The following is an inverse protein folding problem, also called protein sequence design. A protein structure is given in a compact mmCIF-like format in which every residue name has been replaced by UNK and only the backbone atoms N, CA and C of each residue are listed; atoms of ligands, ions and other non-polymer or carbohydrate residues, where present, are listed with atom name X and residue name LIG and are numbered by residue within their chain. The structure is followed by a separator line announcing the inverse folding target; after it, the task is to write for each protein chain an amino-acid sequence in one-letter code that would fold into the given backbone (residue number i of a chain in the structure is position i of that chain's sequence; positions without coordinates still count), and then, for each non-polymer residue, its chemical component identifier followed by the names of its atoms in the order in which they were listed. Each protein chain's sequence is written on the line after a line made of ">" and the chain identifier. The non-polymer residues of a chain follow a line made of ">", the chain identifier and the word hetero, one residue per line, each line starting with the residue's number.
data_IF_721904786682
#
_entry.id   IF_721904786682
#
_cell.length_a   1.000
_cell.length_b   1.000
_cell.length_c   1.000
_cell.angle_alpha   90.00
_cell.angle_beta   90.00
_cell.angle_gamma   90.00
#
_symmetry.space_group_name_H-M   'P 1'
#
loop_
_entity.id
_entity.type
_entity.pdbx_description
1 polymer ?
#
# COMPACT_ATOMS: atom_id res chain seq x y z
N UNK A 1 15.34 -28.76 -5.85
CA UNK A 1 14.78 -27.09 -5.12
C UNK A 1 15.40 -26.37 -4.36
N UNK A 2 16.57 -25.74 -5.08
CA UNK A 2 17.12 -25.10 -3.82
C UNK A 2 16.04 -24.01 -3.39
N UNK A 3 16.25 -24.48 -1.61
CA UNK A 3 15.12 -23.29 -0.81
C UNK A 3 15.19 -21.72 -0.98
N UNK A 4 14.16 -21.10 -1.31
CA UNK A 4 14.18 -19.75 -0.62
C UNK A 4 14.36 -18.88 0.30
N UNK A 5 15.67 -17.79 -0.37
CA UNK A 5 16.40 -17.36 0.68
C UNK A 5 15.89 -16.46 1.99
N UNK A 6 16.04 -16.64 3.33
CA UNK A 6 14.75 -16.46 4.27
C UNK A 6 14.56 -14.89 4.15
N UNK A 7 15.40 -13.88 3.20
CA UNK A 7 15.09 -12.76 2.95
C UNK A 7 13.64 -13.05 1.99
N UNK A 8 14.06 -13.48 0.56
CA UNK A 8 12.29 -13.54 -0.25
C UNK A 8 11.67 -14.27 0.14
N UNK A 9 11.33 -15.37 0.90
CA UNK A 9 10.27 -15.76 1.68
C UNK A 9 9.58 -14.60 2.74
N UNK A 10 10.31 -13.74 3.14
CA UNK A 10 9.82 -12.98 4.28
C UNK A 10 9.01 -11.86 3.35
N UNK A 11 9.96 -11.09 2.41
CA UNK A 11 9.30 -10.32 1.80
C UNK A 11 8.41 -10.19 0.84
N UNK A 12 8.33 -11.14 -0.05
CA UNK A 12 7.08 -12.13 -0.56
C UNK A 12 5.21 -11.94 0.57
N UNK A 13 6.01 -12.76 1.26
CA UNK A 13 4.95 -12.84 2.62
C UNK A 13 4.55 -11.29 3.03
N UNK A 14 5.45 -10.52 3.11
CA UNK A 14 4.34 -9.58 3.69
C UNK A 14 4.01 -8.28 2.70
N UNK A 15 4.20 -8.34 1.06
CA UNK A 15 4.00 -8.07 0.09
C UNK A 15 2.95 -8.99 -0.77
N UNK A 16 2.73 -9.86 -0.23
CA UNK A 16 1.21 -10.71 -0.64
C UNK A 16 0.27 -10.44 0.55
N UNK A 17 0.62 -10.76 1.83
CA UNK A 17 -0.22 -10.55 2.48
C UNK A 17 -0.61 -8.52 2.36
N UNK A 18 0.14 -7.78 1.86
CA UNK A 18 -0.89 -6.36 1.24
C UNK A 18 -1.64 -6.02 0.03
N UNK A 19 -1.36 -7.15 -0.78
CA UNK A 19 -1.88 -7.32 -2.10
C UNK A 19 -3.25 -8.17 -1.56
N UNK A 20 -3.17 -8.99 -0.57
CA UNK A 20 -4.66 -9.47 -0.47
C UNK A 20 -5.40 -8.47 0.66
N UNK A 21 -5.05 -7.70 1.41
CA UNK A 21 -5.83 -6.41 1.71
C UNK A 21 -6.67 -5.94 0.68
N UNK A 22 -5.48 -5.23 -0.38
CA UNK A 22 -5.95 -4.73 -2.02
C UNK A 22 -7.07 -5.79 -2.45
N UNK A 23 -7.04 -6.73 -2.72
CA UNK A 23 -8.07 -7.58 -3.12
C UNK A 23 -9.01 -7.69 -2.41
N UNK A 24 -9.00 -7.46 -1.66
CA UNK A 24 -10.39 -7.53 -0.49
C UNK A 24 -11.15 -6.42 -0.43
N UNK A 25 -10.12 -5.37 -0.75
CA UNK A 25 -10.78 -3.63 -0.32
C UNK A 25 -11.63 -3.82 -1.52
N UNK A 26 -11.37 -4.24 -3.02
CA UNK A 26 -11.83 -4.29 -3.99
C UNK A 26 -13.17 -5.58 -3.73
N UNK A 27 -13.10 -6.40 -2.93
CA UNK A 27 -14.27 -7.86 -3.40
C UNK A 27 -15.23 -6.63 -2.65
N UNK A 28 -15.46 -6.23 -1.36
CA UNK A 28 -16.01 -5.90 -0.33
C UNK A 28 -17.30 -4.52 -0.72
N UNK A 29 -16.69 -3.52 -1.98
CA UNK A 29 -17.30 -2.78 -2.26
C UNK A 29 -18.33 -1.85 -0.91
N UNK A 30 -18.31 -1.55 -0.43
CA UNK A 30 -18.60 -1.37 0.75
C UNK A 30 -19.60 0.07 1.32
N UNK A 31 -21.12 0.35 1.60
CA UNK A 31 -21.48 1.11 2.15
C UNK A 31 -20.41 1.61 2.79
N UNK A 32 -20.23 0.99 4.23
CA UNK A 32 -18.76 1.24 5.31
C UNK A 32 -17.59 1.48 4.78
N UNK A 33 -17.00 2.37 5.09
CA UNK A 33 -15.58 3.13 5.04
C UNK A 33 -14.32 2.02 5.18
N UNK A 34 -14.94 0.57 5.47
CA UNK A 34 -13.75 -0.18 4.71
C UNK A 34 -13.11 -0.40 4.28
N UNK A 35 -13.09 0.01 2.56
CA UNK A 35 -12.10 -0.08 1.59
C UNK A 35 -11.35 0.66 1.89
N UNK A 36 -11.45 1.81 2.37
CA UNK A 36 -9.62 2.60 2.78
C UNK A 36 -9.19 2.37 3.60
N UNK A 37 -9.78 1.77 4.43
CA UNK A 37 -8.99 1.06 5.89
C UNK A 37 -8.07 0.02 5.23
N UNK A 38 -8.65 -1.10 4.39
CA UNK A 38 -7.92 -2.25 3.92
C UNK A 38 -7.00 -1.24 2.91
N UNK A 39 -7.35 -0.67 1.95
CA UNK A 39 -6.32 -0.13 1.14
C UNK A 39 -5.13 0.86 2.02
N UNK A 40 -4.95 1.11 3.19
CA UNK A 40 -4.18 1.78 4.29
C UNK A 40 -3.40 0.88 4.74
N UNK A 41 -3.60 -0.26 5.33
CA UNK A 41 -3.01 -1.81 5.39
C UNK A 41 -2.28 -2.16 4.55
N UNK A 42 -2.67 -2.64 3.58
CA UNK A 42 -2.19 -3.28 2.50
C UNK A 42 -0.86 -2.24 2.11
N UNK A 43 -1.12 -0.60 1.76
CA UNK A 43 -0.20 -0.28 1.43
C UNK A 43 1.08 -0.28 2.61
N UNK A 44 0.63 0.11 4.11
CA UNK A 44 1.81 -0.35 5.08
C UNK A 44 2.37 -1.75 4.82
N UNK A 45 1.89 -2.80 4.55
CA UNK A 45 2.31 -4.04 4.64
C UNK A 45 3.24 -4.50 3.68
N UNK A 46 3.26 -3.45 2.46
CA UNK A 46 3.69 -3.15 1.01
C UNK A 46 4.91 -2.72 1.20
N UNK A 47 5.20 -1.64 1.89
CA UNK A 47 6.15 -0.72 2.52
C UNK A 47 6.82 -1.26 3.17
N UNK A 48 6.08 -2.10 4.10
CA UNK A 48 7.01 -2.87 5.20
C UNK A 48 8.10 -3.83 4.25
N UNK A 49 7.28 -4.62 3.39
CA UNK A 49 7.74 -5.66 2.47
C UNK A 49 9.17 -4.90 1.96
N UNK A 50 9.37 -3.80 1.39
CA UNK A 50 10.39 -3.11 0.61
C UNK A 50 11.67 -2.63 1.72
N UNK A 51 11.06 -2.40 2.90
CA UNK A 51 11.74 -1.71 3.96
C UNK A 51 12.86 -3.37 4.54
N UNK A 52 12.13 -4.33 5.23
CA UNK A 52 12.65 -5.45 5.14
C UNK A 52 13.43 -5.90 3.85
N UNK A 53 13.57 -5.95 3.21
CA UNK A 53 14.51 -6.04 1.86
C UNK A 53 15.64 -5.24 2.41
N UNK A 54 15.75 -3.74 2.68
CA UNK A 54 16.33 -3.22 2.80
C UNK A 54 17.36 -3.74 4.28
N UNK A 55 16.76 -4.26 5.11
CA UNK A 55 17.44 -4.58 6.21
C UNK A 55 17.32 -6.20 6.57
N UNK A 56 17.96 -6.78 5.05
CA UNK A 56 17.73 -8.42 5.13
C UNK A 56 19.57 -8.67 5.94
N UNK A 57 20.26 -7.99 6.04
CA UNK A 57 21.63 -8.02 6.57
C UNK A 57 21.08 -8.48 8.30
N UNK A 58 19.97 -8.11 8.77
CA UNK A 58 19.61 -8.16 10.47
C UNK A 58 19.23 -9.43 10.27
N UNK A 59 18.49 -10.40 9.39
CA UNK A 59 17.85 -11.47 9.16
C UNK A 59 18.14 -12.42 8.57
N UNK A 60 18.90 -12.32 7.35
CA UNK A 60 18.69 -13.40 6.17
C UNK A 60 19.45 -14.80 6.51
N UNK A 61 20.65 -14.36 7.37
CA UNK A 61 21.77 -15.62 8.01
C UNK A 61 21.19 -15.77 9.32
N UNK A 62 20.03 -15.61 9.84
CA UNK A 62 20.04 -16.37 11.13
C UNK A 62 18.53 -17.59 10.60
N UNK A 63 18.58 -18.49 11.73
CA UNK A 63 17.44 -20.00 11.51
C UNK A 63 16.37 -19.02 11.71
N UNK A 64 15.35 -19.70 10.81
CA UNK A 64 14.11 -19.54 10.61
C UNK A 64 13.49 -18.73 11.79
N UNK A 65 13.40 -19.26 12.92
CA UNK A 65 12.46 -18.68 14.34
C UNK A 65 13.24 -17.26 14.59
N UNK A 66 14.36 -17.32 15.02
CA UNK A 66 15.21 -15.69 15.35
C UNK A 66 14.53 -14.98 14.13
N UNK A 67 14.65 -15.60 13.01
CA UNK A 67 14.48 -14.55 11.97
C UNK A 67 13.42 -13.86 11.83
N UNK A 68 11.75 -14.65 12.38
CA UNK A 68 11.11 -14.02 12.25
C UNK A 68 10.74 -13.52 13.49
N UNK A 69 11.49 -13.20 14.50
CA UNK A 69 11.66 -12.52 15.83
C UNK A 69 11.52 -11.61 15.71
N UNK A 70 13.03 -11.07 14.96
CA UNK A 70 13.86 -10.31 14.27
C UNK A 70 13.21 -9.58 13.51
N UNK A 71 12.63 -10.07 12.11
CA UNK A 71 11.57 -9.24 11.49
C UNK A 71 10.42 -8.34 12.31
N UNK A 72 9.83 -9.61 13.40
CA UNK A 72 8.69 -8.64 14.03
C UNK A 72 9.43 -7.42 14.96
N UNK A 73 10.38 -7.96 15.33
CA UNK A 73 10.97 -6.52 15.98
C UNK A 73 11.14 -5.32 15.19
N UNK A 74 11.60 -5.33 13.66
CA UNK A 74 11.54 -4.28 12.59
C UNK A 74 10.39 -3.93 12.38
N UNK A 75 9.20 -5.07 11.61
CA UNK A 75 7.93 -4.23 11.46
C UNK A 75 7.25 -3.60 12.83
N UNK A 76 7.44 -4.14 13.73
CA UNK A 76 6.61 -3.29 14.91
C UNK A 76 7.12 -1.87 15.56
N UNK A 77 8.56 -1.61 15.37
CA UNK A 77 9.45 -0.28 15.45
C UNK A 77 8.81 0.52 14.23
N UNK A 78 8.55 0.71 13.24
CA UNK A 78 7.52 1.23 12.25
C UNK A 78 6.34 1.93 12.94
N UNK A 79 5.64 1.28 13.66
CA UNK A 79 4.09 1.43 14.50
C UNK A 79 3.11 1.52 12.56
N UNK A 80 2.56 2.33 12.65
CA UNK A 80 1.54 2.60 11.61
C UNK A 80 1.41 4.74 10.64
N UNK A 81 2.72 4.56 10.44
CA UNK A 81 4.02 5.82 10.60
C UNK A 81 4.45 5.72 8.55
N UNK A 82 2.97 5.93 7.77
CA UNK A 82 2.91 5.78 6.52
C UNK A 82 4.01 6.74 5.59
N UNK A 83 3.64 8.17 6.36
CA UNK A 83 5.25 9.17 5.59
C UNK A 83 6.06 8.81 5.75
N UNK A 84 6.69 8.04 7.31
CA UNK A 84 7.59 7.69 7.42
C UNK A 84 8.39 6.58 6.91
N UNK A 85 7.65 5.89 6.42
CA UNK A 85 7.74 4.64 5.59
C UNK A 85 8.22 4.88 3.64
N UNK A 86 7.52 5.86 3.39
CA UNK A 86 7.27 6.53 1.54
C UNK A 86 8.59 7.20 2.31
N UNK A 87 9.03 7.81 3.25
CA UNK A 87 10.09 8.83 3.31
C UNK A 87 11.42 7.50 3.69
N UNK A 88 11.74 6.89 3.89
CA UNK A 88 12.70 5.64 4.13
C UNK A 88 13.20 4.96 3.07
N UNK A 89 11.93 5.09 1.92
CA UNK A 89 11.77 3.92 0.77
C UNK A 89 12.32 4.75 -0.09
N UNK A 90 11.75 5.90 -0.26
CA UNK A 90 12.56 7.45 -1.43
C UNK A 90 14.31 7.47 -0.92
N UNK A 91 14.37 7.48 -0.38
CA UNK A 91 15.86 7.73 0.55
C UNK A 91 16.80 6.32 -0.04
N UNK A 92 16.27 5.40 -0.54
CA UNK A 92 16.70 3.97 -0.49
C UNK A 92 16.33 3.27 -2.15
N UNK A 93 15.44 3.42 -3.02
CA UNK A 93 15.03 3.13 -4.07
C UNK A 93 16.31 3.72 -5.01
N UNK A 94 17.07 2.82 -5.84
CA UNK A 94 18.10 3.73 -7.05
C UNK A 94 16.84 3.84 -7.84
N UNK A 95 16.30 5.07 -8.01
CA UNK A 95 15.71 5.53 -8.96
C UNK A 95 15.75 6.92 -9.92
N UNK A 96 16.11 7.34 -10.69
CA UNK A 96 16.10 8.53 -10.71
C UNK A 96 15.29 9.82 -10.67
N UNK A 97 14.04 9.19 -10.53
CA UNK A 97 13.29 10.16 -10.06
C UNK A 97 11.79 8.91 -8.90
N UNK A 98 12.85 9.29 -7.53
CA UNK A 98 12.19 8.21 -6.86
C UNK A 98 10.93 9.27 -6.03
N UNK A 99 10.54 10.34 -6.39
CA UNK A 99 9.21 10.91 -6.02
C UNK A 99 7.83 10.53 -7.50
N UNK A 100 8.58 9.94 -8.27
CA UNK A 100 7.49 8.79 -9.34
C UNK A 100 6.75 7.50 -8.61
N UNK A 101 7.19 7.21 -7.23
CA UNK A 101 6.58 6.41 -6.51
C UNK A 101 5.22 6.60 -6.18
N UNK A 102 4.98 8.18 -5.62
CA UNK A 102 3.94 8.91 -5.25
C UNK A 102 3.51 9.35 -6.28
N UNK A 103 3.35 9.37 -7.31
CA UNK A 103 2.85 9.79 -8.78
C UNK A 103 1.53 8.76 -9.40
N UNK A 104 0.60 9.60 -9.23
CA UNK A 104 -0.98 9.13 -9.40
C UNK A 104 -1.34 10.00 -11.14
N UNK A 105 -1.08 9.03 -11.90
CA UNK A 105 -1.28 10.28 -13.45
C UNK A 105 -3.05 10.29 -13.24
N UNK A 106 -4.05 9.75 -12.24
CA UNK A 106 -5.56 10.19 -12.46
C UNK A 106 -5.90 10.79 -11.85
N UNK A 107 -5.13 11.64 -11.04
CA UNK A 107 -5.64 12.74 -9.90
C UNK A 107 -6.02 13.70 -10.51
N UNK A 108 -6.89 14.05 -10.11
CA UNK A 108 -8.01 15.87 -10.27
C UNK A 108 -7.65 16.70 -9.04
N UNK A 109 -6.69 16.52 -8.13
CA UNK A 109 -6.77 17.23 -6.55
C UNK A 109 -5.25 17.82 -7.08
N UNK A 110 -5.33 19.07 -6.53
CA UNK A 110 -4.17 19.70 -6.39
C UNK A 110 -3.11 19.27 -5.08
N UNK A 111 -1.72 18.79 -5.34
CA UNK A 111 -1.04 18.44 -3.85
C UNK A 111 -1.18 16.49 -3.59
N UNK A 112 -2.14 15.70 -4.28
CA UNK A 112 -2.54 14.90 -4.30
C UNK A 112 -1.56 13.66 -3.39
N UNK A 113 -0.43 13.67 -3.55
CA UNK A 113 0.19 12.41 -2.66
C UNK A 113 0.40 12.72 -1.68
N UNK A 114 0.26 14.20 -0.72
CA UNK A 114 0.69 14.30 0.47
C UNK A 114 -1.04 14.46 1.17
N UNK A 115 -1.91 15.10 0.60
CA UNK A 115 -3.00 14.50 0.90
C UNK A 115 -3.43 13.26 1.08
N UNK A 116 -3.21 12.37 -0.15
CA UNK A 116 -3.27 10.56 0.14
C UNK A 116 -2.71 9.88 1.29
N UNK A 117 -1.40 9.99 1.49
CA UNK A 117 -0.98 9.72 2.42
C UNK A 117 -1.84 10.44 3.99
N UNK A 118 -1.88 11.64 3.79
CA UNK A 118 -2.95 12.00 5.28
C UNK A 118 -4.22 11.40 5.41
N UNK A 119 -4.61 10.66 4.29
CA UNK A 119 -6.63 10.46 4.19
C UNK A 119 -5.60 9.10 4.43
N UNK A 120 -4.95 8.22 4.33
CA UNK A 120 -4.68 7.11 4.77
C UNK A 120 -4.31 6.95 6.23
N UNK A 121 -3.71 8.02 6.67
CA UNK A 121 -3.46 8.25 8.45
C UNK A 121 -4.70 8.23 8.82
N UNK A 122 -5.59 9.26 8.27
CA UNK A 122 -6.46 9.38 8.93
C UNK A 122 -7.99 7.85 8.47
N UNK A 123 -8.04 7.16 7.52
CA UNK A 123 -8.46 6.33 7.71
C UNK A 123 -8.60 5.16 8.73
N UNK A 124 -6.92 5.09 9.17
CA UNK A 124 -7.02 4.11 10.01
C UNK A 124 -7.51 4.09 11.34
N UNK A 125 -8.17 5.36 11.58
CA UNK A 125 -9.00 5.55 12.52
C UNK A 125 -10.37 5.67 12.38
N UNK A 126 -10.86 6.60 11.73
CA UNK A 126 -12.44 6.89 11.03
C UNK A 126 -13.16 5.88 10.45
N UNK A 127 -12.03 5.18 9.51
CA UNK A 127 -13.01 3.66 8.75
C UNK A 127 -13.87 2.86 10.19
N UNK A 128 -13.07 2.84 11.57
CA UNK A 128 -13.43 2.17 12.46
C UNK A 128 -14.04 2.70 13.16
N UNK A 129 -13.72 4.32 13.90
CA UNK A 129 -13.98 4.33 15.21
C UNK A 129 -15.19 5.91 14.71
N UNK A 130 -15.81 5.90 15.30
CA UNK A 130 -16.61 7.64 15.21
C UNK A 130 -15.21 8.61 15.45
N UNK A 131 -15.45 9.71 15.05
CA UNK A 131 -13.99 10.80 15.46
C UNK A 131 -14.74 12.06 15.43
N UNK A 132 -14.26 12.85 16.77
CA UNK A 132 -14.43 14.06 16.86
C UNK A 132 -14.85 15.01 15.71
N UNK A 133 -13.58 15.20 15.54
CA UNK A 133 -14.08 15.78 13.97
C UNK A 133 -12.86 14.88 12.67
N UNK A 134 -13.50 14.98 11.64
CA UNK A 134 -13.65 13.93 10.43
C UNK A 134 -12.49 14.70 9.14
N UNK A 135 -11.84 14.01 8.85
CA UNK A 135 -10.50 14.19 7.88
C UNK A 135 -11.10 15.30 6.67
N UNK A 136 -12.26 15.26 6.36
CA UNK A 136 -13.31 15.44 4.95
C UNK A 136 -13.29 17.35 5.56
N UNK A 137 -13.72 17.47 6.81
CA UNK A 137 -13.70 18.85 7.07
C UNK A 137 -12.52 19.90 6.85
N UNK A 138 -11.45 19.29 6.15
CA UNK A 138 -10.80 19.92 6.16
C UNK A 138 -10.69 20.72 4.78
N UNK A 139 -11.57 19.81 3.48
CA UNK A 139 -11.71 20.47 2.21
C UNK A 139 -13.03 20.97 2.15
N UNK A 140 -13.03 21.98 2.87
CA UNK A 140 -14.55 22.46 1.88
C UNK A 140 -15.07 23.29 0.86
N UNK A 141 -15.91 22.39 0.10
CA UNK A 141 -16.25 23.01 -1.37
C UNK A 141 -16.91 24.79 -1.12
N UNK A 142 -15.93 25.31 -1.31
CA UNK A 142 -16.31 27.05 -1.42
C UNK A 142 -17.68 27.13 -1.88
N UNK A 143 -18.26 26.55 -3.33
CA UNK A 143 -18.91 26.89 -3.95
C UNK A 143 -20.81 26.76 -3.28
N UNK A 144 -20.62 26.13 -2.13
CA UNK A 144 -21.67 25.60 -1.28
C UNK A 144 -21.39 25.63 0.50
N UNK A 145 -22.17 27.27 0.57
CA UNK A 145 -22.55 27.54 1.91
C UNK A 145 -23.86 27.61 1.89
N UNK A 146 -24.08 27.82 3.39
CA UNK A 146 -25.66 27.35 3.95
C UNK A 146 -24.95 28.77 5.00
N UNK A 147 -25.77 29.91 5.07
CA UNK A 147 -25.24 30.87 6.24
C UNK A 147 -24.23 30.87 6.20
N UNK A 148 -23.36 30.89 5.35
CA UNK A 148 -22.27 31.08 5.00
C UNK A 148 -21.08 30.52 5.74
N UNK A 149 -21.40 29.19 5.85
CA UNK A 149 -20.50 28.07 6.26
C UNK A 149 -20.85 26.68 5.71
N UNK A 150 -19.55 26.22 4.82
CA UNK A 150 -19.70 24.84 4.47
C UNK A 150 -20.20 23.84 4.75
N UNK A 151 -21.13 23.25 3.70
CA UNK A 151 -22.17 21.99 4.11
C UNK A 151 -21.83 20.93 3.07
N UNK A 152 -20.79 21.30 2.23
CA UNK A 152 -20.07 20.26 1.36
C UNK A 152 -19.09 20.14 1.32
N UNK A 153 -18.42 18.81 1.67
CA UNK A 153 -16.91 18.53 1.28
C UNK A 153 -16.57 17.63 0.58
N UNK A 154 -15.48 18.04 -0.17
CA UNK A 154 -14.41 16.73 -0.79
C UNK A 154 -13.97 15.70 0.43
N UNK A 155 -14.75 14.53 0.06
CA UNK A 155 -13.97 13.06 0.58
C UNK A 155 -12.77 12.69 0.14
N UNK A 156 -11.34 13.16 0.51
CA UNK A 156 -10.44 11.82 -0.04
C UNK A 156 -9.81 10.69 0.21
N UNK A 157 -11.12 10.45 1.41
CA UNK A 157 -10.48 8.77 2.00
C UNK A 157 -12.01 8.07 1.45
N UNK A 158 -13.01 8.79 1.10
CA UNK A 158 -13.53 7.68 -0.20
C UNK A 158 -13.84 7.88 -1.41
N UNK A 159 -12.52 8.60 -1.77
CA UNK A 159 -12.18 9.02 -3.38
C UNK A 159 -11.62 7.34 -4.23
N UNK A 160 -12.24 7.55 -5.29
CA UNK A 160 -11.40 6.24 -5.94
C UNK A 160 -9.96 6.45 -6.57
N UNK A 161 -9.30 7.73 -6.57
CA UNK A 161 -7.98 7.94 -6.42
C UNK A 161 -7.15 7.14 -5.43
N UNK A 162 -7.53 7.27 -4.33
CA UNK A 162 -7.12 6.29 -2.91
C UNK A 162 -6.69 5.22 -3.32
N UNK A 163 -7.49 4.09 -3.89
CA UNK A 163 -7.22 2.55 -4.46
C UNK A 163 -6.61 2.92 -6.14
N UNK A 164 -6.50 3.75 -6.59
CA UNK A 164 -5.65 3.66 -7.65
C UNK A 164 -4.48 3.76 -7.55
N UNK A 165 -4.26 4.78 -6.52
CA UNK A 165 -2.74 5.67 -5.43
C UNK A 165 -1.90 3.86 -5.10
N UNK A 166 -3.04 3.63 -4.09
CA UNK A 166 -2.48 2.52 -3.59
C UNK A 166 -2.02 1.19 -4.20
N UNK A 167 -2.65 0.62 -5.28
CA UNK A 167 -2.25 -0.25 -6.85
C UNK A 167 -1.12 0.24 -7.03
N UNK A 168 -1.34 1.44 -7.89
CA UNK A 168 0.42 1.80 -8.99
C UNK A 168 1.22 2.51 -7.73
N UNK A 169 1.03 2.44 -6.29
CA UNK A 169 2.64 2.44 -5.53
C UNK A 169 2.85 0.62 -5.44
N UNK A 170 1.81 -0.34 -5.12
CA UNK A 170 2.06 -1.23 -4.64
C UNK A 170 3.11 -1.61 -6.50
N UNK A 171 2.72 -1.35 -7.18
CA UNK A 171 3.33 -2.09 -8.80
C UNK A 171 4.86 -0.97 -8.76
N UNK A 172 4.80 -0.16 -8.47
CA UNK A 172 6.00 0.36 -8.20
C UNK A 172 7.09 -0.18 -7.25
N UNK A 173 6.62 -0.84 -6.13
CA UNK A 173 7.10 -1.45 -4.90
C UNK A 173 7.60 -2.70 -5.44
N UNK A 174 6.68 -3.40 -6.41
CA UNK A 174 6.95 -4.57 -6.76
C UNK A 174 8.57 -4.42 -7.72
N UNK A 175 8.21 -3.46 -8.60
CA UNK A 175 9.71 -3.07 -9.38
C UNK A 175 10.90 -2.88 -8.80
N UNK A 176 10.67 -2.23 -7.63
CA UNK A 176 12.09 -1.70 -6.87
C UNK A 176 12.54 -3.07 -6.27
N UNK A 177 11.50 -4.25 -5.89
CA UNK A 177 12.01 -5.23 -5.24
C UNK A 177 12.54 -5.98 -6.07
N UNK A 178 12.35 -6.24 -7.54
CA UNK A 178 13.12 -6.97 -8.14
C UNK A 178 14.76 -5.80 -8.75
N UNK A 179 14.20 -4.97 -9.25
CA UNK A 179 15.29 -3.87 -9.53
C UNK A 179 16.30 -3.67 -8.21
N UNK A 180 16.37 -3.55 -6.99
CA UNK A 180 16.93 -3.58 -6.61
C UNK A 180 17.79 -4.88 -5.18
N UNK A 181 17.05 -6.05 -5.24
CA UNK A 181 17.10 -6.94 -4.60
C UNK A 181 17.04 -8.48 -5.05
N UNK A 182 16.85 -8.47 -6.56
CA UNK A 182 16.30 -9.46 -7.32
C UNK A 182 15.03 -10.36 -6.81
N UNK A 183 14.14 -9.60 -5.71
CA UNK A 183 13.29 -10.47 -5.55
C UNK A 183 11.85 -10.32 -6.53
N UNK A 184 11.17 -11.21 -7.33
CA UNK A 184 10.12 -11.39 -7.82
C UNK A 184 9.48 -11.77 -7.44
N UNK A 185 7.77 -11.16 -7.82
CA UNK A 185 6.61 -11.92 -7.43
C UNK A 185 5.86 -12.92 -8.63
N UNK A 186 6.11 -14.05 -8.31
CA UNK A 186 5.62 -15.14 -9.45
C UNK A 186 4.40 -14.93 -9.91
N UNK A 187 4.13 -14.98 -11.32
CA UNK A 187 2.63 -15.17 -11.57
C UNK A 187 1.71 -16.19 -10.80
N UNK A 188 2.15 -17.22 -10.13
CA UNK A 188 1.23 -18.56 -9.52
C UNK A 188 1.42 -17.26 -7.83
N UNK A 189 2.08 -17.29 -7.71
CA UNK A 189 2.10 -16.04 -6.17
C UNK A 189 0.72 -15.48 -6.02
N UNK A 190 0.74 -14.17 -7.16
CA UNK A 190 -0.19 -13.25 -7.41
C UNK A 190 -1.22 -14.37 -7.47
N UNK A 191 -1.40 -14.61 -8.60
CA UNK A 191 -3.18 -15.48 -8.70
C UNK A 191 -3.82 -16.55 -7.44
N UNK A 192 -3.05 -16.49 -6.49
CA UNK A 192 -3.41 -17.59 -5.33
C UNK A 192 -3.67 -16.39 -4.33
N UNK A 193 -3.34 -15.27 -3.99
CA UNK A 193 -4.01 -13.89 -3.68
C UNK A 193 -5.39 -13.67 -4.50
N UNK A 194 -4.60 -13.12 -6.01
CA UNK A 194 -6.37 -13.15 -6.60
C UNK A 194 -6.55 -13.82 -7.33
N UNK A 195 -7.81 -14.77 -6.57
CA UNK A 195 -8.29 -15.31 -7.14
C UNK A 195 -10.18 -15.23 -6.91
N UNK A 196 -10.36 -15.93 -7.67
CA UNK A 196 -12.35 -15.97 -7.09
C UNK A 196 -13.28 -15.00 -8.25
N UNK A 197 -14.26 -15.09 -8.03
CA UNK A 197 -15.00 -14.36 -9.31
C UNK A 197 -14.77 -12.59 -9.35
N UNK A 198 -13.91 -12.16 -8.38
CA UNK A 198 -13.34 -11.13 -8.28
C UNK A 198 -12.13 -10.51 -9.09
N UNK A 199 -11.56 -11.84 -8.94
CA UNK A 199 -9.83 -11.81 -9.69
C UNK A 199 -10.07 -10.92 -11.20
N UNK A 200 -11.10 -11.03 -12.06
CA UNK A 200 -11.15 -10.41 -13.23
C UNK A 200 -11.11 -9.27 -13.39
N UNK A 201 -12.05 -8.90 -12.55
CA UNK A 201 -12.41 -7.11 -12.62
C UNK A 201 -10.98 -6.36 -11.78
N UNK A 202 -10.59 -7.42 -10.81
CA UNK A 202 -9.24 -6.80 -10.44
C UNK A 202 -8.08 -6.91 -11.36
N UNK A 203 -7.50 -8.09 -12.18
CA UNK A 203 -7.30 -7.93 -13.40
C UNK A 203 -6.91 -6.48 -14.08
N UNK A 204 -8.04 -6.42 -14.79
CA UNK A 204 -7.94 -5.81 -15.46
C UNK A 204 -8.04 -4.00 -15.28
N UNK A 205 -8.14 -4.12 -13.88
CA UNK A 205 -7.99 -2.66 -13.49
C UNK A 205 -6.67 -2.39 -13.01
N UNK A 206 -6.22 -3.52 -12.71
CA UNK A 206 -4.84 -3.40 -11.92
C UNK A 206 -3.20 -4.00 -12.18
N UNK A 207 -3.81 -5.24 -13.33
CA UNK A 207 -2.64 -6.02 -13.27
C UNK A 207 -1.50 -5.25 -14.26
N UNK A 208 -1.75 -4.27 -14.92
CA UNK A 208 -0.88 -3.34 -15.68
C UNK A 208 0.25 -2.82 -14.81
N UNK A 209 -0.21 -2.43 -13.13
CA UNK A 209 0.87 -1.69 -12.44
C UNK A 209 2.03 -2.92 -12.22
N UNK A 210 2.23 -4.30 -12.01
CA UNK A 210 2.69 -5.09 -11.42
C UNK A 210 3.80 -5.92 -12.41
N UNK A 211 4.74 -5.90 -12.00
CA UNK A 211 5.31 -6.58 -12.50
C UNK A 211 5.76 -7.94 -12.20
N UNK A 212 5.37 -9.43 -12.63
CA UNK A 212 5.10 -10.40 -12.59
C UNK A 212 6.23 -11.06 -13.10
N UNK A 213 6.92 -12.49 -12.33
CA UNK A 213 7.52 -13.64 -13.83
C UNK A 213 6.76 -14.60 -13.92
N UNK A 214 6.79 -14.79 -15.02
CA UNK A 214 5.51 -16.10 -15.69
C UNK A 214 6.58 -17.21 -15.26
N UNK A 215 7.71 -17.21 -15.24
CA UNK A 215 8.58 -18.37 -14.51
C UNK A 215 8.40 -18.96 -13.12
N UNK A 216 7.14 -20.15 -12.87
CA UNK A 216 7.28 -21.12 -12.22
C UNK A 216 5.80 -21.19 -11.76
#
# INVERSE_FOLDING_TARGET
>A
MTKPLIRERIVISWFLSGLEDFFYAFKIHSPWRYEPFLCSIGFEKISKAYILALNAAKYENLKWHDAKEMVNCLAKKRGHHLKKMVKEIKNHVNDPDPESILNNSSAKLKDNHKTTLEAMEAAYLECRYPVPSYFHEKFPVASILVNGHPVVYDDPIGSTNFVNFCASFAGKISKYLKKNFDISISRKRFDSVVNGNASDGFCNRYLQYFTLNDST
#
